data_IF_631246835694
#
_entry.id   IF_631246835694
#
_cell.length_a   1.000
_cell.length_b   1.000
_cell.length_c   1.000
_cell.angle_alpha   90.00
_cell.angle_beta   90.00
_cell.angle_gamma   90.00
#
_symmetry.space_group_name_H-M   'P 1'
#
loop_
_entity.id
_entity.type
_entity.pdbx_description
1 polymer ?
#
# COMPACT_ATOMS: atom_id res chain seq x y z
N UNK A 1 -7.36 -17.73 4.73
CA UNK A 1 -5.92 -17.29 4.51
C UNK A 1 -5.36 -16.11 4.13
N UNK A 2 -4.13 -15.79 3.93
CA UNK A 2 -4.25 -14.17 3.56
C UNK A 2 -4.04 -14.28 1.99
N UNK A 3 -3.73 -15.01 1.43
CA UNK A 3 -3.70 -14.84 0.15
C UNK A 3 -4.85 -14.82 -0.57
N UNK A 4 -6.24 -15.25 -0.09
CA UNK A 4 -7.60 -15.21 -0.85
C UNK A 4 -7.82 -13.57 -0.38
N UNK A 5 -7.41 -12.77 0.83
CA UNK A 5 -7.50 -11.47 1.19
C UNK A 5 -6.82 -10.26 0.41
N UNK A 6 -5.80 -10.74 0.24
CA UNK A 6 -4.87 -10.07 -1.13
C UNK A 6 -5.82 -10.19 -2.29
N UNK A 7 -5.86 -11.37 -2.51
CA UNK A 7 -7.01 -11.45 -3.87
C UNK A 7 -8.01 -10.35 -4.21
N UNK A 8 -8.72 -10.77 -2.93
CA UNK A 8 -9.92 -9.87 -2.46
C UNK A 8 -9.88 -8.56 -2.78
N UNK A 9 -8.84 -7.56 -2.06
CA UNK A 9 -8.35 -6.24 -2.16
C UNK A 9 -8.06 -5.67 -3.52
N UNK A 10 -7.15 -6.69 -3.99
CA UNK A 10 -6.66 -6.50 -5.63
C UNK A 10 -7.68 -6.38 -6.41
N UNK A 11 -8.78 -7.61 -6.27
CA UNK A 11 -10.42 -7.22 -7.63
C UNK A 11 -10.78 -6.86 -7.14
N UNK A 12 -11.01 -6.04 -5.70
CA UNK A 12 -12.38 -4.69 -4.95
C UNK A 12 -11.57 -3.53 -5.78
N UNK A 13 -10.20 -3.26 -5.46
CA UNK A 13 -9.01 -2.02 -5.91
C UNK A 13 -9.80 -2.20 -7.42
N UNK A 14 -9.14 -3.06 -8.11
CA UNK A 14 -9.37 -2.66 -9.98
C UNK A 14 -10.94 -2.73 -10.47
N UNK A 15 -12.18 -2.81 -9.88
CA UNK A 15 -13.52 -2.30 -10.00
C UNK A 15 -13.90 -1.17 -8.82
N UNK A 16 -12.94 -0.44 -8.45
CA UNK A 16 -13.10 0.72 -7.77
C UNK A 16 -14.32 0.86 -6.88
N UNK A 17 -14.55 -0.25 -5.98
CA UNK A 17 -15.31 -0.51 -4.85
C UNK A 17 -14.95 0.06 -3.46
N UNK A 18 -15.09 1.46 -2.72
CA UNK A 18 -15.20 1.04 -1.58
C UNK A 18 -15.48 0.42 -0.68
N UNK A 19 -16.85 0.02 -0.75
CA UNK A 19 -17.47 -1.07 -0.41
C UNK A 19 -17.19 -2.50 0.26
N UNK A 20 -16.81 -2.94 -1.23
CA UNK A 20 -16.40 -4.13 -1.23
C UNK A 20 -14.97 -4.27 -1.02
N UNK A 21 -13.83 -3.32 -0.63
CA UNK A 21 -12.54 -3.06 -0.24
C UNK A 21 -12.73 -3.14 1.48
N UNK A 22 -13.83 -2.28 1.56
CA UNK A 22 -13.83 -2.01 3.07
C UNK A 22 -14.15 -3.69 3.75
N UNK A 23 -15.02 -4.31 3.12
CA UNK A 23 -15.73 -5.84 3.69
C UNK A 23 -14.27 -6.58 3.63
N UNK A 24 -13.53 -6.45 2.41
CA UNK A 24 -12.10 -7.31 2.05
C UNK A 24 -11.21 -6.81 3.64
N UNK A 25 -11.26 -5.76 4.24
CA UNK A 25 -10.25 -5.74 4.74
C UNK A 25 -10.80 -5.66 6.74
N UNK A 26 -12.16 -5.90 6.20
CA UNK A 26 -12.43 -6.27 8.10
C UNK A 26 -11.76 -7.56 8.66
N UNK A 27 -11.18 -6.80 9.84
CA UNK A 27 -10.31 -8.22 10.66
C UNK A 27 -8.79 -7.93 10.01
N UNK A 28 -8.45 -7.54 9.29
CA UNK A 28 -7.07 -7.09 8.41
C UNK A 28 -5.97 -6.03 9.31
N UNK A 29 -5.39 -6.16 9.89
CA UNK A 29 -4.05 -5.16 10.49
C UNK A 29 -3.31 -4.40 8.84
N UNK A 30 -3.10 -5.20 8.53
CA UNK A 30 -2.41 -4.84 7.36
C UNK A 30 -2.39 -5.11 6.11
N UNK A 31 -2.34 -4.54 5.09
CA UNK A 31 -1.88 -5.15 3.49
C UNK A 31 -0.37 -4.84 3.19
N UNK A 32 0.12 -6.04 3.19
CA UNK A 32 1.54 -6.05 1.89
C UNK A 32 1.33 -6.44 0.64
N UNK A 33 1.74 -4.96 0.18
CA UNK A 33 1.19 -5.31 -2.05
C UNK A 33 2.37 -4.81 -2.79
N UNK A 34 2.66 -5.37 -3.90
CA UNK A 34 3.41 -4.68 -4.54
C UNK A 34 2.82 -3.49 -5.22
N UNK A 35 3.41 -2.39 -5.51
CA UNK A 35 2.92 -1.01 -6.01
C UNK A 35 1.87 -1.80 -7.34
N UNK A 36 2.44 -2.40 -8.50
CA UNK A 36 1.63 -3.07 -9.37
C UNK A 36 1.64 -4.50 -9.37
N UNK A 37 0.08 -5.21 -9.83
CA UNK A 37 0.32 -6.85 -10.28
C UNK A 37 0.09 -6.76 -11.26
N UNK A 38 0.66 -7.01 -12.48
CA UNK A 38 0.53 -6.98 -13.96
C UNK A 38 0.55 -5.65 -14.24
N UNK A 39 -0.87 -5.47 -15.36
CA UNK A 39 -1.42 -3.94 -16.25
C UNK A 39 -2.21 -3.45 -14.64
N UNK A 40 -2.76 -4.03 -13.02
CA UNK A 40 -3.10 -3.31 -12.50
C UNK A 40 -2.17 -2.57 -11.30
N UNK A 41 -2.33 -1.20 -11.28
CA UNK A 41 -1.93 0.06 -10.14
C UNK A 41 -2.68 -0.88 -8.83
N UNK A 42 -2.18 -1.38 -7.99
CA UNK A 42 -2.65 -1.96 -6.70
C UNK A 42 -2.91 -0.42 -5.16
N UNK A 43 -1.62 -0.12 -5.70
CA UNK A 43 -1.36 1.49 -4.71
C UNK A 43 -1.87 2.22 -4.98
N UNK A 44 -3.51 2.63 -4.80
CA UNK A 44 -3.87 3.99 -5.32
C UNK A 44 -4.06 5.20 -3.64
N UNK A 45 -3.94 6.13 -3.96
CA UNK A 45 -5.19 7.25 -2.60
C UNK A 45 -6.19 6.26 -2.59
N UNK A 46 -6.67 5.81 -3.19
CA UNK A 46 -8.43 5.29 -2.80
C UNK A 46 -8.02 4.36 -2.37
N UNK A 47 -7.48 3.24 -2.66
CA UNK A 47 -7.03 2.14 -1.73
C UNK A 47 -6.40 2.45 -0.36
N UNK A 48 -5.60 3.26 -0.39
CA UNK A 48 -4.97 3.96 0.85
C UNK A 48 -5.92 4.30 1.76
N UNK A 49 -6.77 5.38 1.12
CA UNK A 49 -7.56 6.29 2.45
C UNK A 49 -8.57 4.81 2.78
N UNK A 50 -8.95 3.76 1.68
CA UNK A 50 -10.29 2.94 2.44
C UNK A 50 -9.38 2.11 3.30
N UNK A 51 -8.44 1.21 3.51
CA UNK A 51 -7.57 0.51 3.95
C UNK A 51 -7.18 1.40 5.57
N UNK A 52 -6.80 2.66 5.53
CA UNK A 52 -6.95 3.67 6.77
C UNK A 52 -8.28 3.72 7.29
N UNK A 53 -9.15 3.83 6.31
CA UNK A 53 -10.87 3.86 6.74
C UNK A 53 -10.93 2.69 7.78
N UNK A 54 -10.89 1.70 7.40
CA UNK A 54 -10.88 0.38 8.06
C UNK A 54 -9.87 0.19 9.02
N UNK A 55 -9.02 1.05 9.34
CA UNK A 55 -7.96 0.70 10.21
C UNK A 55 -6.96 -0.05 10.29
N UNK A 56 -6.47 -0.24 9.15
CA UNK A 56 -5.51 -1.25 8.49
C UNK A 56 -4.35 -0.42 7.30
N UNK A 57 -3.23 -0.91 7.96
CA UNK A 57 -2.25 -0.26 7.27
C UNK A 57 -1.79 -0.68 6.02
N UNK A 58 -1.16 0.38 5.17
CA UNK A 58 -0.39 -0.15 3.81
C UNK A 58 1.45 -0.24 3.93
N UNK A 59 1.66 -1.68 3.18
CA UNK A 59 3.04 -1.77 3.20
C UNK A 59 2.94 -2.17 1.73
N UNK A 60 4.09 -1.64 0.95
CA UNK A 60 4.95 -1.75 -0.39
C UNK A 60 6.15 -2.29 -0.41
N UNK A 61 5.90 -3.79 -1.63
CA UNK A 61 7.53 -4.60 -1.48
C UNK A 61 7.82 -4.81 -2.99
N UNK A 62 8.87 -4.84 -3.52
CA UNK A 62 9.91 -4.46 -2.90
C UNK A 62 10.04 -3.30 -3.95
N UNK A 63 10.17 -2.04 -2.74
CA UNK A 63 10.82 -0.59 -3.79
C UNK A 63 11.99 -0.23 -3.77
N UNK A 64 12.72 0.22 -4.52
CA UNK A 64 14.44 0.19 -4.64
C UNK A 64 14.37 1.55 -5.05
N UNK A 65 13.74 2.16 -5.82
CA UNK A 65 13.72 3.35 -6.94
C UNK A 65 13.59 5.03 -6.03
N UNK A 66 14.74 5.98 -5.90
CA UNK A 66 14.06 6.83 -4.93
C UNK A 66 12.80 7.64 -5.28
N UNK A 67 12.63 7.84 -6.22
CA UNK A 67 11.31 8.43 -7.09
C UNK A 67 9.93 7.63 -6.63
N UNK A 68 9.80 6.12 -6.39
CA UNK A 68 9.09 5.70 -6.54
C UNK A 68 8.40 5.57 -5.02
N UNK A 69 9.69 5.62 -3.72
CA UNK A 69 9.24 5.69 -2.57
C UNK A 69 8.89 7.12 -1.95
N UNK A 70 9.55 8.12 -2.55
CA UNK A 70 8.86 9.45 -2.63
C UNK A 70 7.40 9.57 -2.45
N UNK A 71 6.97 9.36 -4.06
CA UNK A 71 5.46 9.15 -4.73
C UNK A 71 4.50 8.24 -3.38
N UNK A 72 5.29 6.94 -3.05
CA UNK A 72 4.61 5.87 -2.25
C UNK A 72 3.98 6.37 -0.95
N UNK A 73 5.16 7.23 -0.29
CA UNK A 73 5.73 8.23 0.84
C UNK A 73 3.93 9.28 0.68
N UNK A 74 3.79 10.13 -0.50
CA UNK A 74 3.48 11.11 -0.51
C UNK A 74 1.71 10.84 -1.29
N UNK A 75 1.90 9.34 -1.18
CA UNK A 75 0.41 8.66 -1.27
C UNK A 75 -0.28 8.15 0.02
N UNK A 76 0.81 8.70 1.26
CA UNK A 76 0.21 7.89 2.30
C UNK A 76 0.71 6.71 2.32
N UNK A 77 1.46 5.49 2.33
CA UNK A 77 1.81 4.26 2.57
C UNK A 77 2.41 4.70 3.99
N UNK A 78 2.13 3.33 4.86
CA UNK A 78 2.62 3.54 6.43
C UNK A 78 4.07 2.69 6.31
N UNK A 79 4.08 1.98 5.18
CA UNK A 79 5.56 1.08 5.12
C UNK A 79 6.20 1.00 4.10
N UNK A 80 7.34 0.74 3.80
CA UNK A 80 8.22 0.08 2.06
C UNK A 80 9.17 -0.67 2.74
N UNK A 81 9.05 -2.12 2.06
CA UNK A 81 9.75 -3.07 2.59
C UNK A 81 11.04 -2.53 0.77
N UNK A 82 12.50 -2.41 1.20
CA UNK A 82 13.46 -2.19 0.43
C UNK A 82 14.74 -2.88 0.48
N UNK A 83 15.11 -3.46 -0.60
CA UNK A 83 17.03 -3.38 -0.32
C UNK A 83 17.88 -2.23 -0.56
N UNK A 84 17.24 -1.37 -0.21
CA UNK A 84 17.93 0.28 0.39
C UNK A 84 17.60 0.37 1.10
N UNK A 85 17.76 0.18 2.61
CA UNK A 85 17.13 0.83 3.73
C UNK A 85 17.89 2.10 4.04
N UNK A 86 18.75 2.45 3.94
CA UNK A 86 19.94 4.02 3.54
C UNK A 86 18.99 4.69 3.13
N UNK A 87 18.42 4.67 1.77
CA UNK A 87 18.15 5.80 1.00
C UNK A 87 16.43 6.13 1.46
N UNK A 88 15.93 4.63 1.89
CA UNK A 88 14.32 4.86 2.55
C UNK A 88 14.62 6.18 4.04
N UNK A 89 15.14 5.21 4.47
CA UNK A 89 15.62 6.72 6.08
C UNK A 89 16.06 7.69 5.84
N UNK A 90 16.89 8.36 4.82
CA UNK A 90 17.06 9.62 4.80
C UNK A 90 15.72 10.25 3.71
N UNK A 91 15.06 9.43 2.90
CA UNK A 91 13.60 10.03 2.67
C UNK A 91 12.87 10.40 3.76
N UNK A 92 12.41 9.78 4.76
CA UNK A 92 11.35 9.56 5.96
C UNK A 92 12.45 10.98 7.10
N UNK A 93 13.10 10.61 7.05
CA UNK A 93 14.39 11.84 8.13
C UNK A 93 13.60 13.10 7.49
N UNK A 94 13.96 13.40 6.01
CA UNK A 94 13.24 14.38 5.44
C UNK A 94 11.95 15.03 5.66
N UNK A 95 11.38 14.29 5.79
CA UNK A 95 9.58 14.49 6.03
C UNK A 95 9.45 15.33 7.52
N UNK A 96 10.15 14.73 8.12
CA UNK A 96 9.90 15.04 10.11
C UNK A 96 10.49 16.46 10.56
N UNK A 97 11.51 17.07 9.61
CA UNK A 97 11.51 18.02 9.58
C UNK A 97 10.88 19.41 9.33
#
# INVERSE_FOLDING_TARGET
>A
GGQATVARCLAAARVGSASLLRRALSGVDALQVPERAGAVRVVTRGLVRTAHAAGAEVHVWTVNEPDAMRRLLDLGVDGLVTDRPDVALALVAARMV
#
